data_IF_441283956765
#
_entry.id   IF_441283956765
#
_cell.length_a   1.000
_cell.length_b   1.000
_cell.length_c   1.000
_cell.angle_alpha   90.00
_cell.angle_beta   90.00
_cell.angle_gamma   90.00
#
_symmetry.space_group_name_H-M   'P 1'
#
loop_
_entity.id
_entity.type
_entity.pdbx_description
1 polymer ?
#
# COMPACT_ATOMS: atom_id res chain seq x y z
N UNK A 1 13.52 -3.62 -26.11
CA UNK A 1 12.01 -3.86 -25.95
C UNK A 1 11.79 -1.62 -26.26
N UNK A 2 11.57 -1.34 -26.89
CA UNK A 2 11.31 -0.09 -26.99
C UNK A 2 10.77 0.56 -25.37
N UNK A 3 11.61 1.76 -25.00
CA UNK A 3 11.54 2.71 -23.62
C UNK A 3 9.87 2.79 -23.72
N UNK A 4 8.74 3.22 -24.25
CA UNK A 4 7.66 3.58 -24.27
C UNK A 4 6.87 2.09 -23.80
N UNK A 5 7.59 0.63 -24.20
CA UNK A 5 6.77 -0.50 -24.47
C UNK A 5 7.49 -1.02 -22.35
N UNK A 6 8.84 -0.16 -21.68
CA UNK A 6 9.25 -0.87 -20.89
C UNK A 6 8.19 0.14 -19.86
N UNK A 7 7.86 1.53 -19.82
CA UNK A 7 7.08 2.44 -19.04
C UNK A 7 5.80 1.80 -19.07
N UNK A 8 5.04 1.42 -20.22
CA UNK A 8 3.93 0.67 -19.92
C UNK A 8 3.74 -0.35 -19.44
N UNK A 9 4.73 -1.52 -19.49
CA UNK A 9 4.83 -2.45 -18.50
C UNK A 9 5.30 -2.51 -16.86
N UNK A 10 6.02 -1.54 -16.79
CA UNK A 10 6.30 -1.16 -15.24
C UNK A 10 5.25 -0.55 -14.39
N UNK A 11 4.39 0.54 -15.42
CA UNK A 11 2.71 0.89 -14.55
C UNK A 11 1.95 -0.09 -14.38
N UNK A 12 2.26 -1.10 -15.44
CA UNK A 12 1.32 -2.00 -15.67
C UNK A 12 1.35 -2.87 -14.20
N UNK A 13 2.24 -3.38 -13.94
CA UNK A 13 3.19 -4.45 -13.34
C UNK A 13 3.23 -3.63 -11.84
N UNK A 14 3.21 -2.33 -11.97
CA UNK A 14 3.06 -1.66 -10.28
C UNK A 14 1.48 -1.61 -9.86
N UNK A 15 0.45 -1.23 -10.80
CA UNK A 15 -0.73 -1.75 -10.39
C UNK A 15 -1.33 -2.62 -9.99
N UNK A 16 -1.02 -3.63 -10.84
CA UNK A 16 -1.24 -5.24 -10.28
C UNK A 16 -0.52 -5.66 -9.17
N UNK A 17 0.30 -5.44 -8.55
CA UNK A 17 1.16 -5.76 -7.72
C UNK A 17 0.04 -4.61 -6.13
N UNK A 18 0.25 -3.67 -6.62
CA UNK A 18 -0.51 -2.79 -5.47
C UNK A 18 -1.76 -3.65 -5.40
N UNK A 19 -2.63 -4.11 -6.31
CA UNK A 19 -3.57 -4.93 -6.06
C UNK A 19 -3.64 -5.94 -5.50
N UNK A 20 -2.96 -6.70 -5.95
CA UNK A 20 -2.26 -8.48 -5.04
C UNK A 20 -2.02 -8.47 -4.07
N UNK A 21 -0.75 -7.55 -3.41
CA UNK A 21 0.11 -7.14 -2.41
C UNK A 21 -0.16 -7.02 -1.58
N UNK A 22 -1.00 -4.92 -1.92
CA UNK A 22 -1.42 -4.39 -0.54
C UNK A 22 -2.93 -3.83 -0.62
N UNK A 23 -3.62 -3.90 -1.57
CA UNK A 23 -4.81 -3.60 -1.07
C UNK A 23 -5.95 -5.13 -1.14
N UNK A 24 -6.72 -4.60 -0.41
CA UNK A 24 -7.41 -6.09 -0.18
C UNK A 24 -6.63 -7.05 0.92
N UNK A 25 -5.90 -6.33 1.54
CA UNK A 25 -5.26 -6.86 2.79
C UNK A 25 -6.05 -6.34 4.14
N UNK A 26 -5.19 -6.33 5.13
CA UNK A 26 -5.90 -5.84 6.33
C UNK A 26 -5.86 -4.24 6.20
N UNK A 27 -5.38 -3.49 5.45
CA UNK A 27 -5.11 -2.37 5.05
C UNK A 27 -6.56 -1.80 4.89
N UNK A 28 -7.36 -3.03 4.10
CA UNK A 28 -9.25 -2.41 3.89
C UNK A 28 -9.79 -2.23 5.04
N UNK A 29 -9.17 -2.58 6.69
CA UNK A 29 -9.63 -2.45 7.47
C UNK A 29 -9.39 -1.79 8.84
N UNK A 30 -8.15 -0.64 8.21
CA UNK A 30 -7.93 0.58 8.92
C UNK A 30 -9.32 1.61 8.65
N UNK A 31 -9.50 2.06 7.43
CA UNK A 31 -10.95 3.33 7.13
C UNK A 31 -12.51 2.76 7.44
N UNK A 32 -12.60 1.50 8.00
CA UNK A 32 -13.79 0.35 7.72
C UNK A 32 -14.81 1.14 9.39
N UNK A 33 -14.37 2.10 9.99
CA UNK A 33 -15.01 2.46 11.38
C UNK A 33 -15.90 3.19 10.56
N UNK A 34 -16.89 3.35 11.45
CA UNK A 34 -17.83 5.00 11.00
C UNK A 34 -17.70 6.49 11.40
N UNK A 35 -17.28 6.88 10.59
CA UNK A 35 -16.86 8.47 10.44
C UNK A 35 -17.99 8.93 11.13
N UNK A 36 -17.70 9.74 11.78
CA UNK A 36 -18.92 10.80 12.53
C UNK A 36 -19.49 11.94 11.65
N UNK A 37 -20.51 12.08 11.86
CA UNK A 37 -21.36 13.17 11.21
C UNK A 37 -20.78 14.48 11.59
N UNK A 38 -20.64 15.23 10.74
CA UNK A 38 -20.49 16.34 10.67
C UNK A 38 -20.91 17.36 9.94
N UNK A 39 -21.53 18.65 10.54
CA UNK A 39 -22.74 19.83 10.28
C UNK A 39 -21.80 20.71 9.36
N UNK A 40 -20.58 20.80 9.44
CA UNK A 40 -20.10 21.76 8.64
C UNK A 40 -19.16 21.19 7.38
N UNK A 41 -18.79 19.91 7.59
CA UNK A 41 -18.84 18.78 6.49
C UNK A 41 -17.24 18.54 6.60
N UNK A 42 -16.39 19.50 7.20
CA UNK A 42 -14.63 19.31 7.39
C UNK A 42 -14.17 18.80 8.42
N UNK A 43 -15.77 18.25 9.54
CA UNK A 43 -15.15 17.43 10.33
C UNK A 43 -14.37 18.49 11.95
N UNK A 44 -14.34 19.57 11.70
CA UNK A 44 -13.98 20.63 12.36
C UNK A 44 -14.94 20.54 13.77
N UNK A 45 -16.22 20.18 13.57
CA UNK A 45 -17.13 20.56 14.71
C UNK A 45 -17.20 18.97 15.49
N UNK A 46 -16.53 18.03 15.00
CA UNK A 46 -16.62 16.50 15.36
C UNK A 46 -15.13 16.74 16.52
N UNK A 47 -15.92 15.99 17.90
CA UNK A 47 -14.99 15.53 18.92
C UNK A 47 -15.26 14.52 19.48
N UNK A 48 -13.92 13.87 19.31
CA UNK A 48 -13.89 12.24 20.07
C UNK A 48 -13.70 12.30 21.43
N UNK A 49 -14.42 11.55 22.60
CA UNK A 49 -14.17 11.59 23.54
C UNK A 49 -13.92 10.11 23.87
N UNK A 50 -12.48 10.05 24.50
CA UNK A 50 -11.78 8.78 25.34
C UNK A 50 -12.57 8.14 26.66
N UNK A 51 -12.00 7.25 27.27
CA UNK A 51 -12.64 6.33 28.34
C UNK A 51 -12.19 6.97 29.54
N UNK A 52 -10.77 8.03 29.11
CA UNK A 52 -10.24 9.06 29.89
C UNK A 52 -10.97 10.27 30.32
N UNK A 53 -12.46 10.34 29.09
CA UNK A 53 -12.93 11.72 29.42
C UNK A 53 -12.16 12.92 28.93
N UNK A 54 -10.90 12.58 27.77
CA UNK A 54 -10.34 13.50 26.98
C UNK A 54 -10.92 13.69 25.30
N UNK A 55 -10.95 14.72 25.60
CA UNK A 55 -11.89 15.70 24.39
C UNK A 55 -10.78 15.69 23.13
N UNK A 56 -10.94 15.25 22.13
CA UNK A 56 -9.68 15.06 21.05
C UNK A 56 -10.70 15.80 19.89
N UNK A 57 -10.05 16.76 19.39
CA UNK A 57 -10.83 17.25 18.04
C UNK A 57 -10.55 15.75 16.49
N UNK A 58 -11.59 15.95 15.62
CA UNK A 58 -11.08 14.89 15.14
C UNK A 58 -10.42 14.52 13.99
N UNK A 59 -9.66 16.06 13.85
CA UNK A 59 -8.85 16.33 13.37
C UNK A 59 -6.76 15.71 13.67
N UNK A 60 -7.10 15.48 15.03
CA UNK A 60 -6.17 15.26 16.17
C UNK A 60 -6.55 13.88 16.15
N UNK A 61 -7.60 13.28 15.93
CA UNK A 61 -7.70 11.46 15.90
C UNK A 61 -6.65 10.63 15.16
N UNK A 62 -5.50 9.50 15.96
CA UNK A 62 -5.20 8.59 14.58
C UNK A 62 -6.00 8.06 14.28
N UNK A 63 -6.09 8.24 12.84
CA UNK A 63 -6.81 7.67 12.20
C UNK A 63 -6.82 7.65 10.75
N UNK A 64 -7.03 6.79 9.93
CA UNK A 64 -6.67 6.92 7.97
C UNK A 64 -8.29 7.15 7.41
N UNK A 65 -8.89 8.22 6.95
CA UNK A 65 -9.97 8.58 5.92
C UNK A 65 -9.84 7.98 4.94
N UNK A 66 -10.74 7.88 3.81
CA UNK A 66 -10.95 7.73 2.52
C UNK A 66 -9.73 8.19 1.88
N UNK A 67 -9.57 9.66 1.85
CA UNK A 67 -8.72 10.40 1.31
C UNK A 67 -6.93 10.05 1.37
N UNK A 68 -6.93 10.16 2.87
CA UNK A 68 -5.02 9.61 3.53
C UNK A 68 -4.97 8.28 2.74
N UNK A 69 -6.20 7.08 2.38
CA UNK A 69 -5.92 6.05 2.13
C UNK A 69 -5.38 6.17 0.43
N UNK A 70 -6.48 6.86 -0.03
CA UNK A 70 -6.31 7.23 -1.51
C UNK A 70 -5.03 8.09 -1.97
N UNK A 71 -4.35 8.55 -1.62
CA UNK A 71 -2.87 9.80 -1.05
C UNK A 71 -1.85 8.51 -0.87
N UNK A 72 -2.39 7.28 0.19
CA UNK A 72 -0.93 6.12 1.04
C UNK A 72 -1.04 5.09 -0.50
N UNK A 73 -2.51 5.00 -1.04
CA UNK A 73 -2.26 4.32 -2.55
C UNK A 73 -1.72 4.15 -3.74
N UNK A 74 -1.87 5.73 -3.75
CA UNK A 74 -1.21 6.58 -4.91
C UNK A 74 0.19 6.50 -4.69
N UNK A 75 0.84 6.88 -3.91
CA UNK A 75 2.57 6.58 -3.15
C UNK A 75 2.74 5.28 -3.37
N UNK A 76 2.03 4.03 -3.01
CA UNK A 76 2.45 2.63 -2.92
C UNK A 76 2.80 2.06 -4.70
N UNK A 77 1.91 2.68 -5.48
CA UNK A 77 1.76 2.65 -7.15
C UNK A 77 2.96 3.30 -7.45
N UNK A 78 3.33 4.72 -7.21
CA UNK A 78 4.16 5.07 -7.63
C UNK A 78 5.34 5.19 -7.49
N UNK A 79 6.02 4.48 -5.96
CA UNK A 79 6.89 3.59 -5.65
C UNK A 79 7.39 2.43 -6.36
N UNK A 80 6.10 1.88 -6.52
CA UNK A 80 6.46 0.52 -7.01
C UNK A 80 6.76 0.22 -8.72
N UNK A 81 6.26 1.62 -9.31
CA UNK A 81 6.43 1.65 -10.81
C UNK A 81 8.48 2.04 -10.80
N UNK A 82 8.44 3.12 -9.91
CA UNK A 82 9.87 3.97 -9.92
C UNK A 82 10.49 2.45 -9.60
N UNK A 83 10.55 1.82 -8.47
CA UNK A 83 11.29 0.48 -8.49
C UNK A 83 11.54 -0.24 -9.54
N UNK A 84 10.12 -0.47 -10.09
CA UNK A 84 10.34 -1.72 -11.86
C UNK A 84 11.49 -0.75 -12.68
N UNK A 85 11.18 0.56 -12.85
CA UNK A 85 11.81 1.69 -13.60
C UNK A 85 14.01 1.45 -13.42
N UNK A 86 13.90 1.32 -11.98
CA UNK A 86 15.57 2.19 -11.45
C UNK A 86 15.36 0.02 -11.04
N UNK A 87 15.19 -0.81 -11.15
CA UNK A 87 15.91 -2.09 -10.92
C UNK A 87 17.06 -2.24 -11.29
N UNK A 88 17.06 -1.73 -12.13
CA UNK A 88 18.53 -2.25 -13.14
C UNK A 88 19.49 -1.41 -12.95
N UNK A 89 19.61 -0.21 -12.19
CA UNK A 89 20.03 1.00 -11.71
C UNK A 89 21.13 0.17 -11.01
N UNK A 90 22.63 -0.11 -10.91
CA UNK A 90 23.80 -0.50 -9.82
C UNK A 90 23.63 0.31 -8.68
N UNK A 91 23.32 1.57 -9.00
CA UNK A 91 23.31 2.22 -7.52
C UNK A 91 22.14 2.51 -6.49
N UNK A 92 20.94 2.15 -6.91
CA UNK A 92 19.61 2.10 -7.05
C UNK A 92 19.38 0.68 -5.94
N UNK A 93 19.98 -0.17 -6.84
CA UNK A 93 20.42 -1.79 -6.11
C UNK A 93 21.19 -1.01 -4.66
N UNK A 94 22.58 -0.62 -4.54
CA UNK A 94 22.86 -0.55 -3.90
C UNK A 94 22.11 -0.12 -2.73
N UNK A 95 21.32 0.91 -2.88
CA UNK A 95 20.66 1.47 -1.98
C UNK A 95 19.17 0.68 -1.45
N UNK A 96 18.93 -0.35 -2.06
CA UNK A 96 17.48 -1.22 -1.46
C UNK A 96 18.35 -2.03 -0.73
N UNK A 97 19.54 -2.57 -1.10
CA UNK A 97 20.47 -3.44 -0.47
C UNK A 97 20.91 -2.62 1.09
N UNK A 98 21.12 -1.51 1.04
CA UNK A 98 20.96 -1.45 2.67
C UNK A 98 19.87 -0.91 3.50
N UNK A 99 18.58 -1.26 3.10
CA UNK A 99 17.00 -1.19 3.85
C UNK A 99 17.21 -2.38 4.09
N UNK A 100 17.61 -3.82 3.31
CA UNK A 100 17.90 -4.85 3.83
C UNK A 100 17.89 -5.29 5.47
N UNK A 101 18.91 -4.32 5.45
CA UNK A 101 18.95 -4.33 7.36
C UNK A 101 17.75 -3.95 7.94
N UNK A 102 16.99 -3.32 7.61
CA UNK A 102 15.45 -2.81 8.41
C UNK A 102 15.04 -3.91 8.54
N UNK A 103 14.79 -5.35 7.88
CA UNK A 103 14.15 -6.06 7.66
C UNK A 103 14.85 -7.27 8.70
N UNK A 104 15.93 -6.72 9.27
CA UNK A 104 16.48 -7.98 10.35
C UNK A 104 15.93 -8.81 10.79
N UNK A 105 14.63 -7.98 12.04
CA UNK A 105 13.98 -7.88 12.85
C UNK A 105 12.88 -8.73 12.39
N UNK A 106 12.31 -8.60 11.26
CA UNK A 106 10.80 -9.26 10.84
C UNK A 106 10.82 -11.09 10.80
N UNK A 107 9.41 -11.40 11.13
CA UNK A 107 9.31 -12.81 10.86
C UNK A 107 9.50 -12.98 9.15
N UNK A 108 10.32 -14.48 9.03
CA UNK A 108 10.84 -14.93 7.87
C UNK A 108 9.14 -14.72 6.71
N UNK A 109 9.52 -14.51 5.48
CA UNK A 109 7.87 -14.46 4.74
C UNK A 109 7.10 -15.83 4.63
N UNK A 110 5.59 -16.19 4.57
CA UNK A 110 4.96 -17.16 4.90
C UNK A 110 4.34 -17.39 3.30
N UNK A 111 4.39 -18.82 2.63
CA UNK A 111 3.28 -18.48 1.46
C UNK A 111 1.83 -17.77 1.71
N UNK A 112 1.38 -16.69 0.73
CA UNK A 112 0.22 -16.62 1.10
C UNK A 112 -1.08 -17.56 0.57
N UNK A 113 -2.03 -18.29 1.48
CA UNK A 113 -2.72 -19.09 1.05
C UNK A 113 -3.78 -18.84 -0.30
N UNK A 114 -4.19 -17.48 -0.49
CA UNK A 114 -4.85 -17.13 -1.53
C UNK A 114 -3.86 -16.79 -2.57
N UNK A 115 -2.75 -16.44 -2.73
CA UNK A 115 -2.34 -16.24 -4.16
C UNK A 115 -1.90 -17.54 -4.24
N UNK A 116 -1.69 -18.35 -3.51
CA UNK A 116 -0.95 -19.86 -3.75
C UNK A 116 -1.92 -20.83 -4.14
N UNK A 117 -3.52 -20.23 -4.00
CA UNK A 117 -4.53 -21.10 -4.66
C UNK A 117 -4.80 -21.02 -6.15
N UNK A 118 -4.14 -19.71 -6.89
CA UNK A 118 -3.94 -19.63 -7.78
C UNK A 118 -3.86 -20.80 -9.27
N UNK A 119 -4.46 -21.29 -9.51
CA UNK A 119 -3.65 -22.87 -10.39
C UNK A 119 -2.70 -22.07 -11.46
N UNK A 120 -1.25 -22.51 -11.77
CA UNK A 120 -0.78 -22.53 -12.61
C UNK A 120 -0.79 -23.33 -13.76
N UNK A 121 -1.12 -22.01 -15.04
CA UNK A 121 -1.13 -23.44 -16.26
C UNK A 121 0.48 -23.71 -16.21
N UNK A 122 0.26 -24.69 -16.59
CA UNK A 122 1.86 -25.66 -16.70
C UNK A 122 2.00 -25.45 -18.82
N UNK A 123 2.71 -24.64 -18.60
CA UNK A 123 2.82 -24.42 -20.38
C UNK A 123 3.04 -25.65 -20.94
N UNK A 124 2.03 -26.53 -22.32
CA UNK A 124 1.93 -27.50 -23.01
C UNK A 124 3.03 -27.39 -23.35
N UNK A 125 4.23 -28.96 -22.82
CA UNK A 125 5.44 -28.50 -23.86
C UNK A 125 4.93 -29.37 -25.37
N UNK A 126 4.28 -28.43 -26.28
CA UNK A 126 4.68 -29.11 -27.96
C UNK A 126 6.17 -29.30 -28.06
#
# INVERSE_FOLDING_TARGET
MRPEDEDRIAAHLARVMAVACVRNTQLETLPAGQVPASRTGDGSDVIVVDADGNRIPWSEVSRIDDDEMRALMREIVDRLYTFHLRIDDPAFRAEIDRWAAMTATWDAPKPDPVLSAIPGKTPERG
#
